data_IF_469293259800
#
_entry.id   IF_469293259800
#
_cell.length_a   1.000
_cell.length_b   1.000
_cell.length_c   1.000
_cell.angle_alpha   90.00
_cell.angle_beta   90.00
_cell.angle_gamma   90.00
#
_symmetry.space_group_name_H-M   'P 1'
#
loop_
_entity.id
_entity.type
_entity.pdbx_description
1 polymer ?
#
# COMPACT_ATOMS: atom_id res chain seq x y z
N UNK A 1 -26.52 8.69 -9.72
CA UNK A 1 -26.58 9.03 -8.47
C UNK A 1 -25.82 10.09 -8.15
N UNK A 2 -26.28 10.77 -6.92
CA UNK A 2 -25.34 12.45 -6.14
C UNK A 2 -25.04 11.31 -5.02
N UNK A 3 -23.77 11.54 -5.49
CA UNK A 3 -22.61 11.19 -4.24
C UNK A 3 -22.86 12.09 -2.65
N UNK A 4 -23.98 12.12 -2.02
CA UNK A 4 -24.03 13.37 -1.58
C UNK A 4 -23.89 13.01 0.38
N UNK A 5 -22.78 12.01 0.44
CA UNK A 5 -22.10 12.25 1.58
C UNK A 5 -21.09 12.73 1.78
N UNK A 6 -20.59 13.38 3.05
CA UNK A 6 -19.15 13.99 3.26
C UNK A 6 -18.17 12.48 2.92
N UNK A 7 -17.28 12.32 2.79
CA UNK A 7 -16.37 11.15 2.37
C UNK A 7 -15.43 11.17 3.88
N UNK A 8 -14.98 9.92 3.98
CA UNK A 8 -14.55 9.47 5.46
C UNK A 8 -12.85 9.44 4.99
N UNK A 9 -12.18 10.09 5.71
CA UNK A 9 -10.80 10.56 5.76
C UNK A 9 -10.11 9.89 6.81
N UNK A 10 -9.06 9.09 6.58
CA UNK A 10 -8.38 8.28 7.85
C UNK A 10 -6.81 8.07 7.20
N UNK A 11 -5.54 8.31 7.84
CA UNK A 11 -4.23 8.49 7.77
C UNK A 11 -3.57 7.28 8.29
N UNK A 12 -2.13 7.04 8.02
CA UNK A 12 -1.15 6.52 8.80
C UNK A 12 0.19 6.89 9.25
N UNK A 13 0.59 6.50 10.16
CA UNK A 13 1.99 7.31 10.82
C UNK A 13 3.05 6.40 10.68
N UNK A 14 4.37 6.58 9.93
CA UNK A 14 5.81 6.50 9.62
C UNK A 14 6.41 6.89 8.90
N UNK A 15 7.44 6.55 8.52
CA UNK A 15 8.75 6.76 8.12
C UNK A 15 8.59 5.94 6.56
N UNK A 16 8.34 6.76 5.43
CA UNK A 16 8.60 5.65 4.09
C UNK A 16 10.23 5.41 4.13
N UNK A 17 10.59 4.25 3.37
CA UNK A 17 12.05 3.91 3.15
C UNK A 17 12.68 5.22 2.65
N UNK A 18 12.55 5.35 1.48
CA UNK A 18 13.29 7.28 0.93
C UNK A 18 13.54 8.33 1.66
N UNK A 19 12.56 8.19 2.65
CA UNK A 19 12.93 9.62 3.80
C UNK A 19 12.98 8.73 5.05
N UNK A 20 13.97 7.79 5.08
CA UNK A 20 14.27 7.21 6.15
C UNK A 20 15.64 7.77 6.93
N UNK A 21 16.08 8.40 5.78
CA UNK A 21 17.76 9.08 6.53
C UNK A 21 17.26 10.50 7.42
N UNK A 22 15.54 10.99 7.61
CA UNK A 22 15.31 12.19 8.40
C UNK A 22 15.83 11.51 9.98
N UNK A 23 15.79 10.22 10.19
CA UNK A 23 15.95 9.71 11.44
C UNK A 23 17.43 10.37 12.00
N UNK A 24 18.66 10.11 11.27
CA UNK A 24 19.95 10.31 11.28
C UNK A 24 19.92 12.27 10.99
N UNK A 25 19.65 12.86 10.44
CA UNK A 25 19.72 14.29 10.13
C UNK A 25 18.30 15.08 11.57
N UNK A 26 17.51 14.02 12.44
CA UNK A 26 16.36 15.12 13.45
C UNK A 26 17.50 15.93 13.99
N UNK A 27 16.88 16.62 14.18
CA UNK A 27 17.62 18.16 15.47
C UNK A 27 17.98 17.61 16.95
N UNK A 28 17.40 16.08 17.34
CA UNK A 28 16.94 15.91 18.45
C UNK A 28 17.53 14.30 18.39
N UNK A 29 18.00 13.81 17.38
CA UNK A 29 18.03 12.59 16.85
C UNK A 29 17.09 11.40 16.88
N UNK A 30 17.50 10.25 16.23
CA UNK A 30 17.18 8.98 15.67
C UNK A 30 15.93 8.62 17.27
N UNK A 31 15.92 8.80 18.26
CA UNK A 31 15.19 8.35 19.55
C UNK A 31 14.54 9.29 19.78
N UNK A 32 14.43 10.90 19.86
CA UNK A 32 13.63 11.57 19.83
C UNK A 32 12.53 11.47 18.41
N UNK A 33 12.41 11.30 17.41
CA UNK A 33 11.76 11.04 16.14
C UNK A 33 10.86 9.72 16.41
N UNK A 34 11.57 8.77 16.51
CA UNK A 34 10.85 7.32 17.14
C UNK A 34 9.54 7.43 18.00
N UNK A 35 10.28 8.40 19.35
CA UNK A 35 9.41 8.65 20.50
C UNK A 35 8.07 9.07 20.39
N UNK A 36 8.02 10.76 19.10
CA UNK A 36 7.31 11.60 18.68
C UNK A 36 6.73 10.67 17.68
N UNK A 37 6.57 9.50 16.91
CA UNK A 37 6.01 8.97 15.91
C UNK A 37 5.28 8.10 17.00
N UNK A 38 5.71 7.32 18.01
CA UNK A 38 5.08 6.50 18.70
C UNK A 38 3.95 7.21 19.61
N UNK A 39 3.95 8.44 20.27
CA UNK A 39 3.79 9.31 20.66
C UNK A 39 2.10 10.08 19.57
N UNK A 40 2.41 10.26 18.62
CA UNK A 40 1.86 10.38 17.66
C UNK A 40 0.67 9.38 17.07
N UNK A 41 0.92 8.29 16.99
CA UNK A 41 -0.04 7.34 16.38
C UNK A 41 -0.83 6.50 17.83
N UNK A 42 -0.20 7.04 18.97
CA UNK A 42 -1.23 6.48 20.31
C UNK A 42 -2.14 7.59 20.35
N UNK A 43 -2.07 8.96 20.47
CA UNK A 43 -2.72 9.75 20.18
C UNK A 43 -3.94 10.15 19.18
N UNK A 44 -3.55 10.13 17.78
CA UNK A 44 -4.05 9.68 16.47
C UNK A 44 -5.16 8.39 16.51
N UNK A 45 -4.62 7.13 17.22
CA UNK A 45 -5.58 6.21 17.46
C UNK A 45 -6.61 6.30 18.11
N UNK A 46 -6.21 7.03 19.18
CA UNK A 46 -7.09 7.52 20.19
C UNK A 46 -8.32 7.85 20.34
N UNK A 47 -7.76 8.89 18.70
CA UNK A 47 -9.07 10.21 18.18
C UNK A 47 -10.01 9.77 17.00
N UNK A 48 -9.54 8.19 16.49
CA UNK A 48 -10.17 7.37 16.10
C UNK A 48 -9.52 8.09 14.46
N UNK A 49 -8.42 9.06 14.05
CA UNK A 49 -8.23 9.36 12.73
C UNK A 49 -7.06 8.76 12.54
N UNK A 50 -6.42 7.81 12.39
CA UNK A 50 -5.31 6.57 12.32
C UNK A 50 -5.36 5.33 12.60
N UNK A 51 -5.45 4.62 11.48
CA UNK A 51 -6.04 3.08 11.22
C UNK A 51 -5.28 2.18 11.32
N UNK A 52 -3.45 2.86 10.53
CA UNK A 52 -2.64 1.85 10.11
C UNK A 52 -0.95 2.37 10.89
N UNK A 53 0.29 1.82 11.40
CA UNK A 53 1.50 2.32 11.53
C UNK A 53 2.27 2.10 9.73
N UNK A 54 2.38 3.09 9.17
CA UNK A 54 2.92 2.85 8.19
C UNK A 54 2.60 4.37 7.40
N UNK A 55 3.43 4.65 6.05
CA UNK A 55 4.03 3.80 5.27
C UNK A 55 5.33 3.50 5.56
N UNK A 56 5.60 1.98 6.38
CA UNK A 56 7.14 1.62 6.54
C UNK A 56 7.62 0.28 6.14
N UNK A 57 8.90 0.48 5.26
CA UNK A 57 9.74 -0.95 4.93
C UNK A 57 10.67 -0.48 3.91
N UNK A 58 10.83 -1.27 2.65
CA UNK A 58 12.36 -1.29 2.24
C UNK A 58 12.27 -0.50 0.51
N UNK A 59 12.33 0.44 -0.21
CA UNK A 59 12.59 0.63 -1.53
C UNK A 59 13.94 0.59 -2.27
N UNK A 60 14.59 -0.80 -2.56
CA UNK A 60 15.83 -0.83 -3.38
C UNK A 60 15.78 -0.35 -4.57
N UNK A 61 14.85 0.21 -5.25
CA UNK A 61 14.83 0.80 -6.91
C UNK A 61 14.69 2.71 -6.29
N UNK A 62 15.49 2.94 -4.94
CA UNK A 62 15.38 4.15 -4.60
C UNK A 62 16.64 4.34 -3.82
N UNK A 63 17.37 3.79 -3.48
CA UNK A 63 18.84 3.79 -2.69
C UNK A 63 19.44 4.86 -2.70
N UNK A 64 19.01 5.57 -4.11
CA UNK A 64 19.63 7.44 -4.14
C UNK A 64 19.35 8.06 -3.75
N UNK A 65 18.15 8.41 -2.73
CA UNK A 65 17.01 8.94 -1.92
C UNK A 65 17.46 8.51 -0.42
N UNK A 66 17.56 7.31 -0.38
CA UNK A 66 18.06 6.67 1.14
C UNK A 66 18.75 5.07 1.14
N UNK A 67 19.74 4.93 1.34
CA UNK A 67 20.87 4.09 1.12
C UNK A 67 20.55 2.73 1.71
N UNK A 68 20.83 1.84 1.34
CA UNK A 68 19.96 0.19 2.03
C UNK A 68 20.23 0.21 3.55
N UNK A 69 21.58 0.32 4.02
CA UNK A 69 21.72 -0.12 5.64
C UNK A 69 20.85 1.26 6.53
N UNK A 70 20.60 2.17 5.95
CA UNK A 70 19.77 3.54 6.89
C UNK A 70 18.30 3.06 6.85
N UNK A 71 18.09 2.41 5.34
CA UNK A 71 16.11 1.70 5.71
C UNK A 71 16.08 0.48 6.30
N UNK A 72 17.56 -0.09 6.45
CA UNK A 72 17.22 -1.55 6.80
C UNK A 72 16.90 -0.38 8.52
N UNK A 73 17.73 -0.37 9.28
CA UNK A 73 18.14 0.36 10.55
C UNK A 73 16.23 0.97 11.32
N UNK A 74 16.09 1.69 10.41
CA UNK A 74 15.24 2.38 10.61
C UNK A 74 13.53 1.76 10.40
N UNK A 75 13.51 0.90 9.28
CA UNK A 75 12.37 -0.03 9.43
C UNK A 75 12.73 -0.94 10.46
N UNK A 76 13.76 -1.41 10.71
CA UNK A 76 13.61 -2.52 12.22
C UNK A 76 12.93 -1.23 13.55
N UNK A 77 13.41 -0.21 13.45
CA UNK A 77 13.37 0.48 14.40
C UNK A 77 12.12 0.95 14.72
N UNK A 78 11.15 0.99 13.65
CA UNK A 78 9.81 1.19 13.22
C UNK A 78 9.24 0.07 13.75
N UNK A 79 9.16 -0.93 12.93
CA UNK A 79 8.97 -2.44 13.53
C UNK A 79 8.55 -1.92 15.43
N UNK A 80 9.87 -2.02 15.95
CA UNK A 80 9.89 -2.26 17.35
C UNK A 80 8.66 -1.22 17.89
N UNK A 81 8.16 0.49 17.60
CA UNK A 81 7.66 1.32 17.78
C UNK A 81 6.39 0.25 17.39
N UNK A 82 5.82 -0.41 16.20
CA UNK A 82 4.78 -1.11 15.83
C UNK A 82 4.27 -1.62 16.95
N UNK A 83 5.33 -2.30 17.77
CA UNK A 83 4.63 -3.52 18.87
C UNK A 83 4.07 -3.12 20.02
N UNK A 84 4.48 -1.16 20.25
CA UNK A 84 4.78 -0.50 20.88
C UNK A 84 2.80 0.01 20.84
N UNK A 85 2.73 0.28 19.43
CA UNK A 85 1.27 0.93 19.30
C UNK A 85 -0.27 0.09 18.86
N UNK A 86 0.43 -1.08 18.62
CA UNK A 86 -0.79 -2.18 18.04
C UNK A 86 -1.41 -1.81 17.15
N UNK A 87 -1.19 -1.52 15.84
CA UNK A 87 -2.02 -0.88 15.07
C UNK A 87 -1.56 -1.86 13.74
N UNK A 88 -2.68 -2.20 13.05
CA UNK A 88 -2.05 -2.70 11.68
C UNK A 88 -0.81 -2.09 11.12
N UNK A 89 -0.02 -2.98 10.37
CA UNK A 89 0.95 -2.26 9.50
C UNK A 89 0.44 -2.08 7.94
N UNK A 90 0.86 -0.73 7.29
CA UNK A 90 0.82 -1.12 5.88
C UNK A 90 2.26 -0.35 5.51
N UNK A 91 2.82 -1.20 4.84
CA UNK A 91 4.37 -1.70 4.14
C UNK A 91 4.19 -1.54 2.91
N UNK A 92 5.59 -1.05 2.73
CA UNK A 92 6.17 -1.18 1.46
C UNK A 92 7.06 -2.13 1.43
N UNK A 93 7.24 -2.71 0.34
CA UNK A 93 8.37 -3.77 -0.41
C UNK A 93 8.67 -3.35 -1.96
N UNK A 94 9.75 -3.04 -2.24
CA UNK A 94 10.19 -2.97 -3.91
C UNK A 94 11.50 -3.74 -3.66
N UNK A 95 11.83 -4.22 -4.79
CA UNK A 95 13.05 -5.04 -4.84
C UNK A 95 13.85 -5.39 -3.68
N UNK A 96 13.07 -5.57 -2.53
CA UNK A 96 13.69 -5.83 -1.41
C UNK A 96 12.99 -6.74 -0.59
N UNK A 97 12.35 -7.95 -1.24
CA UNK A 97 12.00 -9.39 -0.37
C UNK A 97 12.54 -9.89 0.46
N UNK A 98 13.65 -10.40 0.21
CA UNK A 98 14.11 -10.95 1.60
C UNK A 98 14.62 -10.62 2.62
N UNK A 99 15.30 -8.83 2.55
CA UNK A 99 15.58 -8.30 3.78
C UNK A 99 14.16 -7.68 4.11
N UNK A 100 12.90 -7.57 3.39
CA UNK A 100 11.96 -6.91 4.00
C UNK A 100 11.91 -8.28 5.02
N UNK A 101 11.34 -9.29 4.55
CA UNK A 101 11.22 -10.39 5.33
C UNK A 101 12.24 -11.19 6.59
N UNK A 102 13.18 -10.79 6.32
CA UNK A 102 14.44 -11.11 7.42
C UNK A 102 14.03 -10.31 8.29
N UNK A 103 13.67 -8.72 8.41
CA UNK A 103 13.13 -8.02 9.24
C UNK A 103 12.27 -8.08 9.90
N UNK A 104 11.60 -8.59 9.07
CA UNK A 104 9.72 -8.52 9.44
C UNK A 104 9.95 -9.51 10.78
N UNK A 105 10.03 -11.08 10.54
CA UNK A 105 10.59 -12.16 11.08
C UNK A 105 11.95 -11.85 12.17
N UNK A 106 12.73 -10.79 12.09
CA UNK A 106 13.64 -10.59 13.38
C UNK A 106 12.66 -9.83 14.18
N UNK A 107 11.92 -9.01 13.79
CA UNK A 107 11.71 -8.12 15.25
C UNK A 107 9.99 -8.62 15.35
N UNK A 108 8.93 -9.38 14.67
CA UNK A 108 7.94 -9.37 15.04
C UNK A 108 7.77 -11.35 15.15
N UNK A 109 8.89 -11.88 14.99
CA UNK A 109 8.55 -13.51 14.72
C UNK A 109 8.32 -13.96 13.45
N UNK A 110 7.99 -15.60 13.20
CA UNK A 110 7.64 -16.15 12.49
C UNK A 110 6.06 -16.17 11.58
N UNK A 111 5.50 -15.76 12.77
CA UNK A 111 3.65 -15.76 12.53
C UNK A 111 3.44 -13.94 12.84
N UNK A 112 4.11 -13.45 12.53
CA UNK A 112 4.26 -11.68 12.94
C UNK A 112 3.14 -11.56 14.40
N UNK A 113 3.57 -12.71 15.70
CA UNK A 113 2.82 -12.37 16.76
C UNK A 113 3.28 -11.32 17.48
N UNK A 114 4.23 -10.52 17.40
CA UNK A 114 4.28 -9.16 17.90
C UNK A 114 3.51 -8.05 17.42
N UNK A 115 2.75 -8.00 16.82
CA UNK A 115 1.18 -7.19 15.80
C UNK A 115 0.04 -7.78 16.26
N UNK A 116 -0.83 -7.75 16.91
CA UNK A 116 -2.22 -8.05 17.32
C UNK A 116 -2.96 -8.13 15.96
N UNK A 117 -2.72 -7.15 15.31
CA UNK A 117 -3.77 -6.68 14.49
C UNK A 117 -3.34 -7.06 12.92
N UNK A 118 -2.01 -7.78 12.49
CA UNK A 118 -1.74 -8.12 10.80
C UNK A 118 -1.01 -6.66 10.51
N UNK A 119 -1.15 -6.74 9.18
CA UNK A 119 -0.54 -6.05 8.47
C UNK A 119 -0.70 -6.30 5.99
N UNK A 120 -0.79 -5.09 5.87
CA UNK A 120 -0.86 -5.28 4.14
C UNK A 120 0.55 -4.79 3.86
N UNK A 121 1.08 -5.43 2.69
CA UNK A 121 1.78 -5.14 2.11
C UNK A 121 0.94 -4.33 0.68
N UNK A 122 1.21 -3.43 0.62
CA UNK A 122 0.90 -2.47 -0.30
C UNK A 122 1.34 -2.00 -1.93
N UNK A 123 0.18 -1.65 -2.76
CA UNK A 123 1.25 -1.84 -4.15
C UNK A 123 2.09 -2.73 -4.33
N UNK A 124 1.34 -4.25 -4.15
CA UNK A 124 2.48 -5.48 -4.26
C UNK A 124 3.18 -5.82 -5.91
N UNK A 125 4.07 -5.48 -6.43
CA UNK A 125 4.33 -5.67 -7.33
C UNK A 125 5.26 -6.78 -7.80
N UNK A 126 5.61 -7.83 -6.71
CA UNK A 126 6.45 -8.78 -6.76
C UNK A 126 6.10 -10.34 -7.56
N UNK A 127 6.81 -11.35 -7.04
CA UNK A 127 6.19 -12.79 -7.64
C UNK A 127 5.45 -13.32 -7.21
N UNK A 128 5.12 -14.17 -7.44
CA UNK A 128 4.30 -15.56 -6.83
C UNK A 128 4.44 -16.31 -5.28
N UNK A 129 5.77 -16.62 -5.32
CA UNK A 129 6.16 -17.00 -4.83
C UNK A 129 6.37 -15.88 -3.55
N UNK A 130 7.05 -14.83 -3.66
CA UNK A 130 6.61 -14.13 -2.80
C UNK A 130 5.82 -13.58 -2.16
N UNK A 131 4.59 -13.27 -2.96
CA UNK A 131 3.38 -13.03 -2.66
C UNK A 131 2.82 -14.64 -1.33
N UNK A 132 2.87 -15.42 -2.15
CA UNK A 132 2.68 -16.76 -1.08
C UNK A 132 3.79 -16.73 0.60
N UNK A 133 4.88 -16.50 0.12
CA UNK A 133 5.55 -16.21 1.46
C UNK A 133 4.71 -15.30 2.68
N UNK A 134 4.65 -14.12 1.74
CA UNK A 134 3.71 -12.73 3.08
C UNK A 134 2.32 -13.20 3.50
N UNK A 135 1.80 -14.06 2.25
CA UNK A 135 0.48 -14.23 2.61
C UNK A 135 0.51 -15.85 3.73
N UNK A 136 1.51 -16.77 3.98
CA UNK A 136 1.88 -17.44 4.49
C UNK A 136 2.08 -16.83 6.12
N UNK A 137 3.02 -16.43 6.05
CA UNK A 137 3.27 -15.36 7.38
C UNK A 137 1.76 -14.07 7.65
N UNK A 138 0.52 -14.42 7.08
CA UNK A 138 -0.26 -13.92 7.50
C UNK A 138 -0.91 -12.45 7.64
N UNK A 139 -0.02 -11.73 6.11
CA UNK A 139 -0.18 -10.21 5.71
C UNK A 139 -1.21 -10.82 4.64
N UNK A 140 -1.65 -9.72 4.32
CA UNK A 140 -2.47 -8.86 3.26
C UNK A 140 -1.48 -8.52 2.34
N UNK A 141 -2.25 -8.72 0.94
CA UNK A 141 -1.89 -7.91 -0.11
C UNK A 141 -2.48 -7.19 -1.01
N UNK A 142 -2.23 -5.94 -0.83
CA UNK A 142 -2.31 -4.67 -1.65
C UNK A 142 -2.54 -4.47 -3.34
N UNK A 143 -3.42 -4.37 -4.23
CA UNK A 143 -3.18 -4.41 -5.85
C UNK A 143 -3.52 -3.43 -6.28
N UNK A 144 -3.38 -2.72 -7.22
CA UNK A 144 -3.71 -1.21 -7.40
C UNK A 144 -3.13 -1.64 -9.53
N UNK A 145 -3.30 -0.44 -9.88
CA UNK A 145 -2.40 -0.34 -11.67
C UNK A 145 -1.49 -0.59 -11.75
N UNK A 146 -1.08 -0.04 -11.07
CA UNK A 146 1.10 -0.56 -10.36
C UNK A 146 1.57 -2.85 -10.77
N UNK A 147 -0.03 -3.05 -10.06
CA UNK A 147 0.31 -4.25 -9.43
C UNK A 147 -0.45 -5.46 -11.07
N UNK A 148 -0.63 -4.64 -11.67
CA UNK A 148 -1.35 -5.14 -13.07
C UNK A 148 -0.75 -4.39 -14.38
N UNK A 149 0.47 -4.45 -14.75
CA UNK A 149 1.32 -3.53 -15.51
C UNK A 149 1.70 -4.61 -16.61
N UNK A 150 2.13 -5.86 -16.35
CA UNK A 150 2.35 -7.07 -16.84
C UNK A 150 1.49 -8.48 -17.17
N UNK A 151 1.32 -9.09 -17.71
CA UNK A 151 0.75 -10.59 -17.60
C UNK A 151 1.74 -11.42 -16.31
N UNK A 152 2.42 -11.23 -15.98
CA UNK A 152 3.34 -11.87 -14.84
C UNK A 152 2.59 -11.12 -13.81
N UNK A 153 2.31 -10.09 -13.45
CA UNK A 153 1.37 -9.08 -12.51
C UNK A 153 0.09 -9.86 -12.20
N UNK A 154 -0.53 -9.96 -13.46
CA UNK A 154 -1.66 -10.34 -13.53
C UNK A 154 -1.84 -11.72 -12.81
N UNK A 155 -1.28 -12.66 -12.97
CA UNK A 155 -0.64 -14.15 -12.34
C UNK A 155 -0.50 -13.95 -11.11
N UNK A 156 0.02 -13.07 -10.52
CA UNK A 156 0.30 -12.76 -8.70
C UNK A 156 -1.48 -12.71 -8.62
N UNK A 157 -1.86 -11.30 -9.64
CA UNK A 157 -3.66 -11.43 -9.08
C UNK A 157 -4.51 -12.06 -8.96
N UNK A 158 -4.53 -13.41 -9.97
CA UNK A 158 -4.95 -14.41 -9.72
C UNK A 158 -4.44 -15.64 -8.82
N UNK A 159 -3.47 -15.23 -8.07
CA UNK A 159 -3.25 -16.35 -7.37
C UNK A 159 -3.32 -15.96 -6.30
N UNK A 160 -3.57 -14.77 -5.62
CA UNK A 160 -3.75 -13.96 -4.16
C UNK A 160 -5.33 -15.00 -3.55
N UNK A 161 -5.15 -15.68 -2.38
CA UNK A 161 -6.51 -15.42 -2.05
C UNK A 161 -7.36 -13.89 -1.46
N UNK A 162 -8.58 -14.99 -2.08
CA UNK A 162 -9.63 -13.43 -2.11
C UNK A 162 -9.79 -12.96 -1.22
N UNK A 163 -9.51 -13.92 0.64
CA UNK A 163 -9.47 -13.29 1.72
C UNK A 163 -8.26 -12.44 2.14
N UNK A 164 -7.16 -12.22 1.31
CA UNK A 164 -6.34 -11.55 1.50
C UNK A 164 -5.52 -10.64 0.53
N UNK A 165 -6.78 -10.48 -0.45
CA UNK A 165 -6.42 -9.15 -1.20
C UNK A 165 -6.97 -7.77 -0.70
N UNK A 166 -6.45 -7.10 -1.26
CA UNK A 166 -7.03 -5.62 -0.93
C UNK A 166 -7.25 -4.54 -1.70
N UNK A 167 -7.69 -3.75 -2.61
CA UNK A 167 -7.93 -3.11 -3.19
C UNK A 167 -7.24 -1.72 -2.98
N UNK A 168 -6.40 -1.06 -3.78
CA UNK A 168 -6.09 0.50 -3.69
C UNK A 168 -6.19 1.23 -5.52
N UNK A 169 -5.86 2.36 -5.00
CA UNK A 169 -5.73 2.73 -6.19
C UNK A 169 -3.86 3.85 -6.40
N UNK A 170 -3.49 3.94 -5.00
CA UNK A 170 -2.20 4.88 -5.12
C UNK A 170 -2.41 6.27 -5.92
N UNK A 171 -3.11 6.59 -5.91
CA UNK A 171 -3.89 7.91 -6.77
C UNK A 171 -2.78 9.24 -5.66
N UNK A 172 -1.94 9.88 -6.48
CA UNK A 172 -2.39 10.18 -7.79
C UNK A 172 -1.29 8.80 -8.97
N UNK A 173 -0.94 8.23 -8.60
CA UNK A 173 -0.04 7.54 -9.70
C UNK A 173 -0.87 6.11 -9.99
N UNK A 174 -0.46 5.19 -10.53
CA UNK A 174 -0.85 4.03 -10.67
C UNK A 174 -2.55 3.70 -11.48
N UNK A 175 -2.49 4.92 -12.69
CA UNK A 175 -3.30 4.80 -13.45
C UNK A 175 -2.89 3.33 -14.35
N UNK A 176 -4.48 2.84 -14.30
CA UNK A 176 -4.66 1.72 -15.39
C UNK A 176 -4.01 2.46 -17.01
N UNK A 177 -3.49 1.81 -17.91
CA UNK A 177 -2.77 2.92 -19.06
C UNK A 177 -3.21 1.96 -20.04
N UNK A 178 -3.58 1.99 -21.12
CA UNK A 178 -3.95 1.02 -22.55
C UNK A 178 -2.33 0.15 -22.62
N UNK A 179 -1.18 0.55 -22.31
CA UNK A 179 0.19 -0.17 -22.27
C UNK A 179 -0.03 -1.37 -21.63
N UNK A 180 -0.97 -1.56 -20.57
CA UNK A 180 -0.55 -2.17 -19.37
C UNK A 180 -1.71 -3.71 -19.72
N UNK A 181 -1.62 -4.90 -19.33
CA UNK A 181 -2.23 -6.10 -19.10
C UNK A 181 -3.39 -5.69 -18.79
N UNK A 182 -3.52 -5.32 -18.16
CA UNK A 182 -5.05 -5.13 -17.52
C UNK A 182 -5.94 -4.46 -18.08
N UNK A 183 -5.11 -3.28 -19.07
CA UNK A 183 -6.37 -2.81 -19.64
C UNK A 183 -7.49 -3.22 -20.88
N UNK A 184 -7.54 -4.41 -21.04
CA UNK A 184 -8.15 -5.31 -21.67
C UNK A 184 -9.39 -5.45 -20.70
N UNK A 185 -9.17 -5.88 -19.55
CA UNK A 185 -10.46 -6.00 -18.46
C UNK A 185 -11.09 -5.02 -17.97
N UNK A 186 -11.13 -3.32 -18.38
CA UNK A 186 -11.93 -2.62 -17.75
C UNK A 186 -13.23 -2.33 -18.60
N UNK A 187 -13.16 -2.67 -19.99
CA UNK A 187 -14.27 -2.22 -20.76
C UNK A 187 -16.14 -2.32 -20.17
N UNK A 188 -15.89 -3.15 -19.12
CA UNK A 188 -17.35 -3.30 -18.48
C UNK A 188 -17.26 -2.51 -16.99
N UNK A 189 -16.01 -1.80 -16.70
CA UNK A 189 -16.11 -0.59 -15.18
C UNK A 189 -16.66 0.34 -15.80
N UNK A 190 -17.33 1.08 -14.63
CA UNK A 190 -18.49 2.01 -14.72
C UNK A 190 -17.37 3.24 -15.22
N UNK A 191 -17.78 4.16 -16.36
CA UNK A 191 -17.40 5.23 -17.12
C UNK A 191 -16.85 6.14 -15.85
N UNK A 192 -15.12 6.29 -16.13
CA UNK A 192 -14.64 7.46 -15.39
C UNK A 192 -15.14 9.04 -15.25
N UNK A 193 -15.15 9.97 -14.57
CA UNK A 193 -15.30 11.31 -15.18
C UNK A 193 -14.07 11.49 -16.29
N UNK A 194 -14.76 12.79 -17.47
CA UNK A 194 -14.14 12.99 -19.18
C UNK A 194 -12.39 13.56 -17.84
N UNK A 195 -11.48 13.40 -18.42
CA UNK A 195 -10.30 13.71 -18.19
C UNK A 195 -9.50 14.80 -18.93
N UNK A 196 -9.53 15.59 -18.58
CA UNK A 196 -8.89 17.28 -19.23
C UNK A 196 -7.30 17.37 -18.98
N UNK A 197 -6.79 18.39 -19.64
CA UNK A 197 -5.36 18.82 -19.82
C UNK A 197 -5.69 19.83 -18.33
N UNK A 198 -4.42 19.76 -17.28
CA UNK A 198 -5.27 20.62 -16.16
C UNK A 198 -5.24 22.23 -16.38
N UNK A 199 -4.96 22.33 -17.47
CA UNK A 199 -5.33 24.27 -17.90
C UNK A 199 -6.83 24.36 -18.35
N UNK A 200 -7.40 23.11 -18.57
CA UNK A 200 -8.93 23.06 -18.63
C UNK A 200 -9.71 22.13 -17.46
N UNK A 201 -9.28 22.29 -16.50
CA UNK A 201 -9.79 21.14 -15.14
C UNK A 201 -10.93 22.39 -14.46
N UNK A 202 -11.83 21.71 -14.60
CA UNK A 202 -13.71 22.31 -14.20
C UNK A 202 -13.97 21.61 -13.39
N UNK A 203 -14.86 21.46 -12.06
CA UNK A 203 -15.40 20.72 -10.86
C UNK A 203 -16.38 19.70 -12.24
N UNK A 204 -15.76 18.35 -11.23
CA UNK A 204 -17.01 17.01 -12.13
C UNK A 204 -15.85 16.51 -13.28
N UNK A 205 -14.38 17.14 -13.56
CA UNK A 205 -13.70 16.71 -14.27
C UNK A 205 -12.72 16.31 -13.70
N UNK A 206 -11.95 14.80 -14.59
CA UNK A 206 -10.68 14.32 -14.03
C UNK A 206 -9.18 15.35 -14.52
N UNK A 207 -8.19 15.16 -14.10
CA UNK A 207 -7.25 15.74 -14.83
C UNK A 207 -6.72 14.47 -15.52
N UNK A 208 -5.98 14.55 -16.81
CA UNK A 208 -5.32 13.97 -17.64
C UNK A 208 -3.55 13.12 -16.94
N UNK A 209 -3.93 11.88 -16.38
CA UNK A 209 -2.45 11.50 -15.92
C UNK A 209 -2.58 11.68 -14.23
N UNK A 210 -3.41 12.27 -13.94
CA UNK A 210 -3.84 12.34 -12.35
C UNK A 210 -4.38 10.95 -11.98
N UNK A 211 -4.39 9.92 -11.53
CA UNK A 211 -5.31 8.95 -10.80
C UNK A 211 -6.14 9.23 -10.03
N UNK A 212 -7.53 8.88 -9.89
CA UNK A 212 -7.73 9.56 -8.42
C UNK A 212 -9.02 8.48 -7.67
N UNK A 213 -9.49 8.32 -6.68
CA UNK A 213 -9.65 7.42 -5.75
C UNK A 213 -11.18 6.79 -6.27
N UNK A 214 -12.20 7.18 -7.15
CA UNK A 214 -12.73 7.02 -8.41
C UNK A 214 -12.55 6.10 -9.04
N UNK A 215 -11.24 5.95 -9.47
CA UNK A 215 -10.47 4.65 -10.48
C UNK A 215 -10.28 3.38 -9.93
N UNK A 216 -10.89 3.35 -8.50
CA UNK A 216 -11.07 1.75 -7.99
C UNK A 216 -12.20 1.11 -8.37
N UNK A 217 -12.85 1.47 -8.90
CA UNK A 217 -13.86 0.81 -9.63
C UNK A 217 -13.18 -0.53 -10.48
N UNK A 218 -12.18 0.62 -11.83
CA UNK A 218 -11.92 -0.20 -12.58
C UNK A 218 -10.26 -1.39 -12.17
N UNK A 219 -9.63 -1.22 -11.10
CA UNK A 219 -8.87 -1.93 -10.06
C UNK A 219 -9.72 -3.49 -9.72
N UNK A 220 -11.32 -3.07 -9.20
CA UNK A 220 -12.01 -4.24 -8.86
C UNK A 220 -12.46 -4.62 -9.89
N UNK A 221 -13.05 -4.16 -10.92
CA UNK A 221 -13.58 -4.68 -12.30
C UNK A 221 -11.93 -5.97 -12.96
N UNK A 222 -10.89 -5.14 -13.02
CA UNK A 222 -10.18 -5.87 -13.27
C UNK A 222 -9.38 -7.20 -12.54
N UNK A 223 -9.46 -7.21 -11.17
CA UNK A 223 -9.67 -8.39 -10.13
C UNK A 223 -10.57 -9.20 -10.70
N UNK A 224 -11.82 -8.92 -10.38
CA UNK A 224 -13.17 -9.84 -10.68
C UNK A 224 -12.90 -10.46 -11.96
N UNK A 225 -12.22 -9.65 -13.01
CA UNK A 225 -11.96 -10.66 -14.46
C UNK A 225 -11.13 -11.33 -14.67
N UNK A 226 -9.61 -11.13 -14.20
CA UNK A 226 -8.34 -11.96 -13.55
C UNK A 226 -8.73 -13.37 -12.77
N UNK A 227 -9.65 -13.21 -11.64
CA UNK A 227 -9.93 -14.42 -10.93
C UNK A 227 -11.47 -14.95 -11.54
N UNK A 228 -12.03 -14.80 -12.33
CA UNK A 228 -13.26 -15.50 -12.92
C UNK A 228 -14.25 -14.97 -11.81
N UNK A 229 -14.38 -14.22 -11.01
CA UNK A 229 -15.62 -13.57 -10.24
C UNK A 229 -16.59 -12.66 -10.51
N UNK A 230 -16.94 -12.42 -9.79
CA UNK A 230 -18.29 -11.31 -9.65
C UNK A 230 -17.45 -9.78 -9.37
N UNK A 231 -18.20 -8.74 -9.55
CA UNK A 231 -16.98 -7.65 -8.78
C UNK A 231 -17.60 -7.03 -7.61
N UNK A 232 -18.61 -7.78 -6.88
CA UNK A 232 -20.31 -7.81 -5.69
C UNK A 232 -18.94 -8.80 -4.76
N UNK A 233 -18.19 -10.10 -5.35
CA UNK A 233 -17.63 -11.09 -4.64
C UNK A 233 -16.21 -11.03 -4.57
N UNK A 234 -15.65 -9.30 -4.62
CA UNK A 234 -14.21 -9.08 -5.08
C UNK A 234 -14.71 -7.61 -4.05
N UNK A 235 -15.91 -7.05 -3.89
CA UNK A 235 -15.78 -5.54 -3.23
C UNK A 235 -16.56 -6.36 -1.68
N UNK A 236 -16.89 -7.27 -1.30
CA UNK A 236 -17.68 -8.31 -0.20
C UNK A 236 -17.02 -8.77 0.42
N UNK A 237 -15.47 -9.50 0.01
CA UNK A 237 -14.67 -10.52 0.85
C UNK A 237 -13.91 -9.59 1.49
#
# INVERSE_FOLDING_TARGET
>A
MQWGGAGLCYATIGVHPCSAQSFETHPEGATALLASLQTLALNSKAAGTVTAYGEIGLDYDRLQLCPKDIQLKYFEAQLEVAKKVQLPLFLHSRAAHADFVRCLRGVLGEDLGGIGKGGLVHSFTGTVEEMRELVAMGLHVGVNGCSMKTEENLEVVKAIPLDRLQLETDGPWCEIRPSHASSQYTSDAPPLPRAVKKEKWQRGLMVKGRNEPVSISHVAHTVAKVKGLSVEEVSEA
#
